data_IF_528655024961
#
_entry.id   IF_528655024961
#
_cell.length_a   1.000
_cell.length_b   1.000
_cell.length_c   1.000
_cell.angle_alpha   90.00
_cell.angle_beta   90.00
_cell.angle_gamma   90.00
#
_symmetry.space_group_name_H-M   'P 1'
#
loop_
_entity.id
_entity.type
_entity.pdbx_description
1 polymer ?
#
# COMPACT_ATOMS: atom_id res chain seq x y z
N UNK A 1 -20.83 5.28 -5.03
CA UNK A 1 -20.14 3.95 -4.07
C UNK A 1 -19.40 4.52 -2.81
N UNK A 2 -19.51 3.90 -1.31
CA UNK A 2 -18.89 4.14 -0.58
C UNK A 2 -17.36 3.47 -0.58
N UNK A 3 -16.45 4.36 0.01
CA UNK A 3 -15.13 4.31 -0.47
C UNK A 3 -14.55 3.12 0.69
N UNK A 4 -15.25 2.13 1.67
CA UNK A 4 -15.72 1.29 2.23
C UNK A 4 -15.54 0.10 1.17
N UNK A 5 -16.45 0.11 0.82
CA UNK A 5 -16.81 -0.87 -0.50
C UNK A 5 -15.40 -1.55 -1.52
N UNK A 6 -15.12 0.12 -2.09
CA UNK A 6 -13.94 0.18 -2.75
C UNK A 6 -12.84 -0.50 -2.04
N UNK A 7 -12.29 -0.01 -0.89
CA UNK A 7 -11.32 -0.55 0.04
C UNK A 7 -11.82 -2.57 0.32
N UNK A 8 -12.74 -2.66 0.62
CA UNK A 8 -12.98 -3.97 0.71
C UNK A 8 -12.51 -4.91 -0.19
N UNK A 9 -12.68 -4.78 -1.10
CA UNK A 9 -12.44 -4.93 -2.43
C UNK A 9 -11.41 -5.40 -3.36
N UNK A 10 -10.10 -4.16 -2.74
CA UNK A 10 -8.62 -4.39 -2.98
C UNK A 10 -8.48 -5.31 -2.08
N UNK A 11 -8.44 -5.24 -0.81
CA UNK A 11 -8.05 -6.11 0.61
C UNK A 11 -8.37 -7.32 0.19
N UNK A 12 -9.61 -7.98 -0.03
CA UNK A 12 -9.85 -8.80 -0.18
C UNK A 12 -8.61 -9.70 -1.64
N UNK A 13 -8.63 -8.73 -2.87
CA UNK A 13 -7.93 -9.41 -4.44
C UNK A 13 -6.40 -9.16 -3.58
N UNK A 14 -5.83 -8.53 -2.73
CA UNK A 14 -4.61 -8.70 -2.28
C UNK A 14 -4.86 -9.75 -1.02
N UNK A 15 -5.46 -10.28 -0.09
CA UNK A 15 -5.68 -11.62 0.91
C UNK A 15 -5.68 -12.91 -0.16
N UNK A 16 -6.45 -12.54 -1.21
CA UNK A 16 -6.56 -13.88 -2.44
C UNK A 16 -5.27 -14.60 -2.50
N UNK A 17 -4.74 -13.40 -3.45
CA UNK A 17 -3.01 -13.12 -4.00
C UNK A 17 -2.14 -13.62 -2.82
N UNK A 18 -2.40 -13.52 -1.79
CA UNK A 18 -1.71 -13.40 -0.48
C UNK A 18 -1.52 -15.19 -0.23
N UNK A 19 -2.90 -15.47 -0.19
CA UNK A 19 -3.22 -17.15 0.06
C UNK A 19 -2.58 -17.64 -1.26
N UNK A 20 -2.87 -17.47 -2.39
CA UNK A 20 -1.96 -18.58 -3.45
C UNK A 20 -0.75 -18.34 -3.41
N UNK A 21 0.14 -17.03 -2.79
CA UNK A 21 1.57 -17.27 -2.79
C UNK A 21 1.68 -17.93 -1.52
N UNK A 22 1.24 -18.48 -0.91
CA UNK A 22 1.27 -18.73 0.55
C UNK A 22 2.08 -17.62 1.78
N UNK A 23 1.99 -16.44 1.39
CA UNK A 23 2.67 -15.11 2.04
C UNK A 23 1.49 -14.51 3.03
N UNK A 24 0.73 -15.13 3.17
CA UNK A 24 -0.35 -14.43 4.04
C UNK A 24 0.00 -13.53 5.17
N UNK A 25 1.03 -14.19 6.44
CA UNK A 25 1.24 -13.94 7.18
C UNK A 25 1.97 -12.89 7.00
N UNK A 26 3.17 -12.50 5.96
CA UNK A 26 4.34 -11.83 5.90
C UNK A 26 3.60 -10.28 4.91
N UNK A 27 2.50 -10.55 4.30
CA UNK A 27 1.45 -9.58 3.21
C UNK A 27 0.68 -9.06 4.82
N UNK A 28 0.16 -9.45 5.42
CA UNK A 28 -0.40 -9.07 6.77
C UNK A 28 0.48 -8.04 7.61
N UNK A 29 1.85 -8.64 7.96
CA UNK A 29 2.47 -8.00 8.70
C UNK A 29 3.29 -6.58 7.85
N UNK A 30 3.40 -7.08 6.39
CA UNK A 30 4.22 -5.53 5.59
C UNK A 30 3.00 -4.83 5.48
N UNK A 31 1.48 -4.83 6.16
CA UNK A 31 0.21 -3.98 5.85
C UNK A 31 0.03 -2.75 7.26
N UNK A 32 0.76 -3.76 8.37
CA UNK A 32 0.82 -3.37 10.06
C UNK A 32 1.62 -2.41 9.90
N UNK A 33 3.00 -2.47 9.15
CA UNK A 33 4.44 -2.25 9.45
C UNK A 33 3.53 -0.48 8.64
N UNK A 34 2.93 -0.90 7.53
CA UNK A 34 2.45 0.29 6.29
C UNK A 34 1.87 1.68 7.35
N UNK A 35 0.60 0.85 7.91
CA UNK A 35 -0.09 1.72 8.88
C UNK A 35 0.66 2.22 9.85
N UNK A 36 1.64 1.95 10.61
CA UNK A 36 2.33 2.26 11.54
C UNK A 36 2.96 3.45 11.24
N UNK A 37 3.80 3.30 9.96
CA UNK A 37 4.51 4.17 9.28
C UNK A 37 3.94 5.32 9.34
N UNK A 38 3.23 5.11 8.75
CA UNK A 38 1.79 6.44 8.30
C UNK A 38 1.28 7.55 9.83
N UNK A 39 1.18 6.45 10.61
CA UNK A 39 0.85 6.90 11.91
C UNK A 39 2.12 7.87 12.73
N UNK A 40 2.95 7.50 12.51
CA UNK A 40 4.33 7.81 12.66
C UNK A 40 4.88 8.61 12.21
N UNK A 41 4.37 8.88 11.22
CA UNK A 41 4.79 9.82 10.08
C UNK A 41 3.55 10.94 8.94
N UNK A 42 3.59 11.98 9.86
CA UNK A 42 2.44 12.85 9.76
C UNK A 42 2.75 13.43 7.79
N UNK A 43 3.47 13.79 7.74
CA UNK A 43 3.68 14.15 6.64
C UNK A 43 4.30 13.24 5.43
N UNK A 44 4.37 12.09 5.48
CA UNK A 44 4.15 11.00 4.75
C UNK A 44 2.65 10.88 4.29
N UNK A 45 2.17 11.12 5.41
CA UNK A 45 0.74 11.05 5.59
C UNK A 45 -0.29 12.07 4.43
N UNK A 46 0.46 13.17 4.43
CA UNK A 46 0.09 14.49 4.02
C UNK A 46 0.74 14.07 2.30
N UNK A 47 1.81 13.88 1.93
CA UNK A 47 2.40 13.44 0.73
C UNK A 47 1.39 12.37 0.10
N UNK A 48 0.64 11.30 0.88
CA UNK A 48 0.06 10.20 0.26
C UNK A 48 -1.86 10.97 -0.32
N UNK A 49 -2.48 11.93 0.86
CA UNK A 49 -3.20 12.50 0.33
C UNK A 49 -3.23 14.27 -0.55
N UNK A 50 -2.24 14.39 -1.09
CA UNK A 50 -1.62 15.67 -1.70
C UNK A 50 -2.30 15.44 -3.00
N UNK A 51 -3.20 15.95 -3.67
CA UNK A 51 -3.60 15.68 -5.17
C UNK A 51 -2.45 16.11 -6.08
N UNK A 52 -1.69 17.32 -5.68
CA UNK A 52 -0.94 17.71 -6.48
C UNK A 52 0.38 17.33 -6.82
N UNK A 53 0.62 16.47 -5.83
CA UNK A 53 2.05 15.79 -5.86
C UNK A 53 1.91 14.20 -6.93
N UNK A 54 2.49 13.87 -8.02
CA UNK A 54 2.39 13.43 -8.93
C UNK A 54 2.19 11.90 -8.50
N UNK A 55 1.44 10.83 -9.40
CA UNK A 55 1.16 9.44 -8.52
C UNK A 55 2.64 8.74 -8.83
N UNK A 56 4.09 9.27 -9.43
CA UNK A 56 4.93 8.61 -10.32
C UNK A 56 5.83 9.09 -9.25
N UNK A 57 5.68 10.38 -8.24
CA UNK A 57 6.73 10.62 -7.42
C UNK A 57 6.48 9.79 -5.90
N UNK A 58 4.52 9.48 -5.75
CA UNK A 58 4.33 8.62 -4.54
C UNK A 58 4.67 7.44 -5.05
N UNK A 59 4.68 6.91 -6.13
CA UNK A 59 5.76 5.63 -6.16
C UNK A 59 6.76 5.43 -5.91
N UNK A 60 7.75 6.10 -6.38
CA UNK A 60 9.16 6.37 -6.16
C UNK A 60 9.31 6.60 -4.22
N UNK A 61 8.48 7.32 -3.54
CA UNK A 61 8.93 7.52 -2.05
C UNK A 61 8.33 5.68 -1.56
N UNK A 62 7.37 5.68 -2.06
CA UNK A 62 6.90 4.36 -1.33
C UNK A 62 7.60 3.11 -1.69
N UNK A 63 8.38 2.80 -3.14
CA UNK A 63 9.20 2.12 -3.46
C UNK A 63 10.51 2.22 -2.37
N UNK A 64 11.40 3.55 -2.51
CA UNK A 64 12.63 3.96 -1.49
C UNK A 64 12.09 3.62 -0.34
N UNK A 65 11.12 3.98 0.46
CA UNK A 65 10.80 3.04 1.79
C UNK A 65 10.87 1.59 2.10
N UNK A 66 9.94 1.13 1.66
CA UNK A 66 9.27 -0.05 2.01
C UNK A 66 10.45 -1.18 1.10
N UNK A 67 11.10 -0.92 -0.20
CA UNK A 67 12.06 -1.61 -0.79
C UNK A 67 12.82 -2.60 0.25
N UNK A 68 12.83 -3.74 0.27
CA UNK A 68 13.79 -4.38 0.86
C UNK A 68 13.69 -5.15 2.53
N UNK A 69 12.04 -3.99 3.31
CA UNK A 69 11.31 -4.27 4.26
C UNK A 69 9.78 -5.14 4.20
N UNK A 70 9.30 -4.93 2.66
CA UNK A 70 8.04 -5.84 3.06
C UNK A 70 8.21 -6.97 1.29
N UNK A 71 7.14 -7.76 1.15
CA UNK A 71 7.22 -8.37 0.02
C UNK A 71 7.37 -7.32 -1.34
N UNK A 72 7.28 -8.14 -2.66
CA UNK A 72 7.30 -7.83 -3.78
C UNK A 72 5.22 -7.51 -3.92
N UNK A 73 4.83 -8.48 -3.84
CA UNK A 73 3.43 -8.85 -3.99
C UNK A 73 3.03 -6.86 -3.15
N UNK A 74 3.50 -6.54 -2.13
CA UNK A 74 3.15 -5.14 -1.09
C UNK A 74 3.14 -4.41 -2.25
N UNK A 75 4.76 -4.09 -2.70
CA UNK A 75 5.32 -2.65 -3.51
C UNK A 75 4.59 -3.08 -4.84
N UNK A 76 4.09 -4.40 -4.90
CA UNK A 76 3.08 -3.81 -6.71
C UNK A 76 1.42 -3.59 -6.20
N UNK A 77 1.21 -3.81 -5.14
CA UNK A 77 0.01 -3.19 -4.61
C UNK A 77 -0.24 -2.17 -4.49
N UNK A 78 1.24 -1.61 -3.93
CA UNK A 78 0.79 0.16 -4.04
C UNK A 78 1.30 0.75 -5.38
N UNK A 79 1.83 0.22 -6.09
CA UNK A 79 1.77 0.66 -7.90
C UNK A 79 0.25 0.82 -8.34
N UNK A 80 -0.18 -0.22 -8.04
CA UNK A 80 -1.66 -0.25 -8.38
C UNK A 80 -2.70 0.41 -7.93
N UNK A 81 -2.27 0.65 -6.03
CA UNK A 81 -3.18 1.71 -5.77
C UNK A 81 -2.97 3.02 -5.71
N UNK A 82 -1.81 3.42 -6.04
CA UNK A 82 -1.41 4.72 -6.66
C UNK A 82 -1.68 5.23 -8.09
N UNK A 83 -1.87 4.20 -9.32
CA UNK A 83 -2.47 4.20 -10.67
C UNK A 83 -3.70 4.47 -10.88
N UNK A 84 -4.24 4.08 -9.54
CA UNK A 84 -5.94 4.27 -9.71
C UNK A 84 -6.57 5.46 -8.52
N UNK A 85 -5.59 6.13 -8.19
CA UNK A 85 -5.67 7.39 -7.01
C UNK A 85 -6.16 8.61 -8.09
#
# INVERSE_FOLDING_TARGET
MSEYKVATRYAKSLIDLAVEQNHLEEIKADMVLFVETLRLSGTLSAVLRNPIVSPAKKTIILTDLFTGKVQAATLGFFKIMIAKM
#
